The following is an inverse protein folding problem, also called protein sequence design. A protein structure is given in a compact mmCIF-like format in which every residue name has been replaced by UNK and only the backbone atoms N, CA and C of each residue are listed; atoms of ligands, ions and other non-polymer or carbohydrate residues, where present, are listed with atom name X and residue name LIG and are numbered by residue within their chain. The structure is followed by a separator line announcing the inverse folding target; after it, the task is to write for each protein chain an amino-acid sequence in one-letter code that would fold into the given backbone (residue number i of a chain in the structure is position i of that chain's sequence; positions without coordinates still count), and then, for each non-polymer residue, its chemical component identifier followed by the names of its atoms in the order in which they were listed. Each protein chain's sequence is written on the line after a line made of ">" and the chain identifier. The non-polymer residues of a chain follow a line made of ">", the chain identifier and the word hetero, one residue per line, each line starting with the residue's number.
data_IF_639993268907
#
_entry.id   IF_639993268907
#
_cell.length_a   1.000
_cell.length_b   1.000
_cell.length_c   1.000
_cell.angle_alpha   90.00
_cell.angle_beta   90.00
_cell.angle_gamma   90.00
#
_symmetry.space_group_name_H-M   'P 1'
#
loop_
_entity.id
_entity.type
_entity.pdbx_description
1 polymer ?
#
# COMPACT_ATOMS: atom_id res chain seq x y z
N UNK A 1 -24.65 -16.87 6.44
CA UNK A 1 -23.33 -16.69 7.31
C UNK A 1 -22.38 -16.67 6.63
N UNK A 2 -22.06 -15.59 6.52
CA UNK A 2 -20.92 -14.64 6.03
C UNK A 2 -19.71 -15.17 6.65
N UNK A 3 -18.47 -15.38 6.46
CA UNK A 3 -17.48 -15.63 7.14
C UNK A 3 -16.77 -13.91 7.17
N UNK A 4 -17.18 -13.42 8.66
CA UNK A 4 -16.74 -12.59 9.32
C UNK A 4 -15.61 -12.11 9.25
N UNK A 5 -14.10 -12.69 8.51
CA UNK A 5 -12.78 -12.34 8.77
C UNK A 5 -12.15 -12.15 7.86
N UNK A 6 -12.71 -11.50 6.50
CA UNK A 6 -11.87 -11.05 5.82
C UNK A 6 -10.74 -10.03 6.09
N UNK A 7 -9.42 -10.15 6.22
CA UNK A 7 -8.54 -9.38 6.14
C UNK A 7 -8.33 -8.89 4.74
N UNK A 8 -9.30 -7.63 4.53
CA UNK A 8 -9.30 -7.17 3.17
C UNK A 8 -7.83 -7.19 2.80
N UNK A 9 -7.76 -7.46 1.29
CA UNK A 9 -6.33 -7.63 0.75
C UNK A 9 -5.32 -6.81 0.72
N UNK A 10 -6.40 -4.91 0.78
CA UNK A 10 -6.00 -3.90 0.89
C UNK A 10 -5.54 -3.10 2.41
N UNK A 11 -5.38 -4.32 3.17
CA UNK A 11 -5.18 -4.06 4.70
C UNK A 11 -3.69 -3.27 4.89
N UNK A 12 -3.18 -3.97 4.00
CA UNK A 12 -1.36 -3.22 4.08
C UNK A 12 -1.41 -1.82 3.76
N UNK A 13 -2.07 -1.92 2.32
CA UNK A 13 -2.39 -0.22 1.99
C UNK A 13 -2.90 0.98 3.10
N UNK A 14 -4.21 0.46 3.92
CA UNK A 14 -5.32 1.02 4.40
C UNK A 14 -3.85 1.54 5.79
N UNK A 15 -3.11 0.48 6.28
CA UNK A 15 -2.35 0.76 7.11
C UNK A 15 -1.26 1.64 7.25
N UNK A 16 -0.52 1.32 5.80
CA UNK A 16 0.37 2.52 5.93
C UNK A 16 -0.11 3.79 5.49
N UNK A 17 -1.02 3.77 4.66
CA UNK A 17 -1.98 5.59 4.67
C UNK A 17 -2.45 5.80 5.73
N UNK A 18 -3.02 5.53 7.04
CA UNK A 18 -3.14 5.75 8.27
C UNK A 18 -1.71 5.87 9.02
N UNK A 19 -0.63 5.07 8.80
CA UNK A 19 0.98 5.47 9.55
C UNK A 19 1.37 6.93 8.72
N UNK A 20 1.30 6.58 7.74
CA UNK A 20 1.68 7.89 7.30
C UNK A 20 0.89 9.58 7.34
N UNK A 21 -0.48 9.15 7.69
CA UNK A 21 -1.28 10.14 7.87
C UNK A 21 -0.94 10.87 9.52
N UNK A 22 -0.89 9.96 10.19
CA UNK A 22 -0.80 9.67 11.67
C UNK A 22 1.17 10.06 12.77
N UNK A 23 1.90 10.54 11.10
CA UNK A 23 3.40 9.99 11.39
C UNK A 23 4.12 11.00 12.65
N UNK A 24 3.35 12.21 12.47
CA UNK A 24 3.83 13.38 13.76
C UNK A 24 3.25 12.18 15.21
N UNK A 25 2.02 11.79 15.35
CA UNK A 25 1.74 11.45 16.77
C UNK A 25 2.79 10.17 16.74
N UNK A 26 2.70 9.58 15.69
CA UNK A 26 3.34 7.94 16.11
C UNK A 26 4.86 8.71 16.50
N UNK A 27 5.71 9.22 15.84
CA UNK A 27 6.79 10.23 16.31
C UNK A 27 6.64 10.41 18.03
N UNK A 28 5.89 11.59 18.22
CA UNK A 28 5.63 12.06 19.61
C UNK A 28 5.15 10.57 20.66
N UNK A 29 4.88 9.74 20.60
CA UNK A 29 4.82 8.18 20.97
C UNK A 29 6.49 7.54 20.93
N UNK A 30 6.71 7.45 19.97
CA UNK A 30 7.84 6.95 19.96
C UNK A 30 9.39 7.75 20.81
N UNK A 31 8.78 8.90 21.27
CA UNK A 31 9.54 9.46 22.85
C UNK A 31 9.02 9.61 23.89
N UNK A 32 8.12 9.39 23.97
CA UNK A 32 7.49 8.87 25.25
C UNK A 32 8.10 8.27 25.96
N UNK A 33 8.50 8.42 26.96
CA UNK A 33 9.28 6.94 28.08
C UNK A 33 8.66 5.82 28.78
N UNK A 34 6.83 6.71 28.94
CA UNK A 34 5.94 5.73 29.78
C UNK A 34 5.48 4.67 28.37
N UNK A 35 5.78 4.87 27.52
CA UNK A 35 5.65 3.78 26.19
C UNK A 35 6.46 2.77 25.58
N UNK A 36 7.66 2.80 26.55
CA UNK A 36 9.21 2.22 26.53
C UNK A 36 9.14 1.39 24.96
N UNK A 37 9.03 1.98 24.45
CA UNK A 37 9.51 1.75 22.92
C UNK A 37 11.08 1.78 22.71
N UNK A 38 11.52 0.16 22.59
CA UNK A 38 12.71 0.18 22.24
C UNK A 38 13.18 1.07 20.95
N UNK A 39 14.21 0.83 20.67
CA UNK A 39 14.49 1.29 19.13
C UNK A 39 14.31 0.50 18.31
N UNK A 40 14.70 -0.74 18.39
CA UNK A 40 14.29 -1.78 17.20
C UNK A 40 12.91 -1.93 16.74
N UNK A 41 11.93 -1.28 17.78
CA UNK A 41 10.74 -1.03 17.13
C UNK A 41 10.18 -0.33 16.46
N UNK A 42 11.66 1.48 16.33
CA UNK A 42 10.82 2.81 15.92
C UNK A 42 11.08 2.85 14.55
N UNK A 43 10.22 3.32 13.70
CA UNK A 43 10.64 3.35 12.15
C UNK A 43 12.18 4.23 11.82
N UNK A 44 12.95 4.24 11.43
CA UNK A 44 14.15 5.14 11.13
C UNK A 44 13.27 5.86 9.97
N UNK A 45 14.31 7.36 9.95
CA UNK A 45 14.40 8.42 8.45
C UNK A 45 13.98 7.43 7.31
N UNK A 46 14.74 6.65 6.96
CA UNK A 46 14.43 5.92 5.79
C UNK A 46 12.92 5.46 5.65
N UNK A 47 12.61 4.61 6.61
CA UNK A 47 11.38 3.88 6.87
C UNK A 47 10.36 4.64 6.12
N UNK A 48 10.31 5.64 7.49
CA UNK A 48 9.62 7.00 7.10
C UNK A 48 9.65 7.63 5.13
N UNK A 49 10.58 7.79 5.00
CA UNK A 49 10.71 8.32 3.41
C UNK A 49 10.32 7.00 2.44
N UNK A 50 9.92 5.52 2.75
CA UNK A 50 9.92 4.51 1.81
C UNK A 50 7.87 3.99 1.95
N UNK A 51 7.87 4.54 3.19
CA UNK A 51 6.23 4.62 3.09
C UNK A 51 5.34 4.73 1.96
N UNK A 52 5.93 6.76 1.74
CA UNK A 52 4.91 7.01 0.60
C UNK A 52 5.13 6.77 -0.46
N UNK A 53 6.31 6.41 -0.54
CA UNK A 53 6.71 5.84 -1.79
C UNK A 53 6.10 4.04 -2.23
N UNK A 54 5.79 3.46 -1.19
CA UNK A 54 5.29 1.71 -0.90
C UNK A 54 3.57 2.15 -1.20
N UNK A 55 3.10 3.40 -0.61
CA UNK A 55 1.54 3.62 -0.89
C UNK A 55 1.57 4.09 -2.39
N UNK A 56 2.06 5.33 -2.54
CA UNK A 56 1.98 5.74 -4.17
C UNK A 56 2.14 4.24 -5.25
N UNK A 57 2.76 2.82 -4.90
CA UNK A 57 3.43 1.90 -5.63
C UNK A 57 1.96 0.88 -5.30
N UNK A 58 1.21 0.41 -4.06
CA UNK A 58 0.05 0.15 -3.74
C UNK A 58 -1.22 0.47 -4.02
N UNK A 59 -0.90 1.85 -4.07
CA UNK A 59 -2.52 2.43 -4.76
C UNK A 59 -3.06 2.13 -6.00
N UNK A 60 -2.65 2.11 -7.17
CA UNK A 60 -3.69 1.23 -8.49
C UNK A 60 -3.93 0.07 -8.15
N UNK A 61 -2.87 -0.60 -7.28
CA UNK A 61 -3.59 -1.80 -6.81
C UNK A 61 -4.41 -2.23 -6.38
N UNK A 62 -5.11 -1.47 -5.24
CA UNK A 62 -5.78 -1.15 -4.07
C UNK A 62 -7.15 -0.73 -4.86
N UNK A 63 -7.03 0.40 -5.57
CA UNK A 63 -8.15 1.53 -6.58
C UNK A 63 -8.78 0.45 -7.49
N UNK A 64 -7.65 -0.09 -8.19
CA UNK A 64 -8.89 -1.34 -9.29
C UNK A 64 -8.96 -2.88 -8.79
N UNK A 65 -8.82 -3.20 -7.01
CA UNK A 65 -9.26 -4.76 -6.70
C UNK A 65 -10.65 -3.71 -6.27
N UNK A 66 -10.72 -2.23 -6.36
CA UNK A 66 -12.23 -2.02 -5.43
C UNK A 66 -13.05 -1.78 -6.51
N UNK A 67 -12.42 -0.80 -7.48
CA UNK A 67 -13.16 -1.19 -8.36
C UNK A 67 -13.81 -2.60 -8.93
N UNK A 68 -13.05 -3.22 -9.03
CA UNK A 68 -13.76 -5.12 -9.46
C UNK A 68 -14.26 -5.48 -8.05
N UNK A 69 -14.29 -5.23 -6.64
CA UNK A 69 -15.21 -5.50 -6.21
C UNK A 69 -16.54 -4.87 -5.97
N UNK A 70 -16.63 -3.93 -6.91
CA UNK A 70 -18.21 -2.93 -6.91
C UNK A 70 -19.10 -3.83 -7.23
N UNK A 71 -20.54 -3.79 -7.03
CA UNK A 71 -21.94 -4.36 -7.22
C UNK A 71 -21.75 -3.82 -8.58
N UNK A 72 -21.49 -2.81 -9.55
CA UNK A 72 -21.53 -2.80 -10.74
C UNK A 72 -20.43 -3.07 -11.48
N UNK A 73 -19.84 -4.31 -11.21
CA UNK A 73 -18.49 -4.43 -11.90
C UNK A 73 -18.69 -5.65 -12.57
N UNK A 74 -18.76 -5.38 -13.72
CA UNK A 74 -18.75 -6.85 -14.88
C UNK A 74 -16.58 -7.03 -15.28
N UNK A 75 -17.25 -8.49 -15.71
CA UNK A 75 -15.86 -9.17 -15.99
C UNK A 75 -15.10 -8.71 -17.46
N UNK A 76 -15.95 -7.99 -18.02
CA UNK A 76 -15.37 -7.02 -19.25
C UNK A 76 -14.76 -6.00 -18.83
N UNK A 77 -14.64 -5.48 -17.35
CA UNK A 77 -13.80 -4.22 -17.10
C UNK A 77 -12.95 -4.70 -16.81
N UNK A 78 -11.77 -6.12 -16.54
CA UNK A 78 -11.10 -6.68 -15.82
C UNK A 78 -10.06 -6.22 -16.59
N UNK A 79 -9.95 -6.28 -18.18
CA UNK A 79 -8.83 -6.34 -19.16
C UNK A 79 -8.56 -4.41 -19.22
N UNK A 80 -9.29 -3.40 -19.41
CA UNK A 80 -9.40 -2.26 -19.02
C UNK A 80 -8.71 -1.62 -17.67
N UNK A 81 -9.23 -2.47 -16.34
CA UNK A 81 -8.59 -2.01 -15.00
C UNK A 81 -7.21 -2.55 -14.61
N UNK A 82 -6.89 -3.78 -15.61
CA UNK A 82 -5.28 -4.38 -15.19
C UNK A 82 -4.30 -3.39 -16.05
N UNK A 83 -5.13 -2.88 -17.23
CA UNK A 83 -4.17 -1.84 -17.93
C UNK A 83 -4.06 -0.68 -17.69
N UNK A 84 -5.02 0.21 -16.94
CA UNK A 84 -5.10 1.30 -16.30
C UNK A 84 -3.67 1.21 -15.25
N UNK A 85 -4.47 0.00 -14.01
CA UNK A 85 -3.26 -0.23 -13.12
C UNK A 85 -1.59 -0.08 -13.38
N UNK A 86 -1.67 -1.07 -14.35
CA UNK A 86 0.20 -1.36 -14.97
C UNK A 86 0.36 0.01 -15.33
N UNK A 87 -0.41 0.79 -16.40
CA UNK A 87 0.16 2.14 -16.47
C UNK A 87 0.41 2.84 -15.73
N UNK A 88 -0.46 3.01 -14.34
CA UNK A 88 -0.42 4.00 -12.88
C UNK A 88 1.13 3.59 -12.15
N UNK A 89 1.22 2.15 -12.02
CA UNK A 89 1.97 1.25 -11.41
C UNK A 89 3.72 2.27 -12.24
N UNK A 90 3.55 1.71 -13.58
CA UNK A 90 4.86 2.58 -14.71
C UNK A 90 5.32 4.08 -14.28
N UNK A 91 4.28 4.31 -13.50
CA UNK A 91 4.18 6.37 -13.62
C UNK A 91 4.97 6.28 -12.26
N UNK A 92 4.81 5.47 -11.46
CA UNK A 92 5.35 5.54 -9.84
C UNK A 92 7.03 5.99 -10.31
N UNK A 93 7.70 6.30 -9.22
CA UNK A 93 9.47 6.38 -9.26
C UNK A 93 9.75 5.06 -8.72
N UNK A 94 10.96 4.95 -8.92
CA UNK A 94 11.59 3.54 -9.01
C UNK A 94 12.73 4.13 -7.49
N UNK A 95 12.43 5.08 -7.03
CA UNK A 95 13.50 5.36 -6.46
C UNK A 95 13.34 4.51 -4.75
N UNK A 96 14.58 4.08 -4.28
CA UNK A 96 14.15 2.91 -3.50
C UNK A 96 13.13 1.83 -2.82
N UNK A 97 12.48 1.58 -4.17
CA UNK A 97 11.42 0.80 -4.42
C UNK A 97 11.21 0.20 -5.78
N UNK A 98 12.53 0.25 -6.11
CA UNK A 98 12.90 -0.46 -8.30
C UNK A 98 12.20 -1.83 -7.92
N UNK A 99 12.97 -2.73 -6.87
CA UNK A 99 13.02 -4.27 -6.89
C UNK A 99 11.33 -4.29 -6.87
N UNK A 100 10.77 -4.09 -5.99
CA UNK A 100 9.55 -4.28 -5.41
C UNK A 100 8.64 -4.08 -6.92
N UNK A 101 8.77 -2.77 -7.09
CA UNK A 101 7.93 -2.52 -9.12
C UNK A 101 8.27 -3.47 -10.06
N UNK A 102 9.64 -3.84 -10.44
CA UNK A 102 9.62 -4.66 -10.91
C UNK A 102 9.04 -5.83 -10.69
N UNK A 103 9.34 -6.24 -9.71
CA UNK A 103 8.48 -7.72 -9.21
C UNK A 103 7.13 -7.64 -9.52
N UNK A 104 6.02 -6.76 -8.94
CA UNK A 104 4.89 -6.33 -9.28
C UNK A 104 4.66 -6.30 -11.18
N UNK A 105 5.28 -5.54 -11.73
CA UNK A 105 5.06 -5.29 -12.72
C UNK A 105 5.15 -6.98 -14.01
N UNK A 106 6.87 -7.67 -13.26
CA UNK A 106 6.65 -9.04 -13.92
C UNK A 106 5.15 -9.86 -13.31
N UNK A 107 4.22 -9.69 -12.26
CA UNK A 107 3.26 -10.61 -11.82
C UNK A 107 2.11 -10.11 -12.86
N UNK A 108 1.76 -8.79 -13.71
CA UNK A 108 0.97 -8.55 -14.45
C UNK A 108 1.22 -9.08 -15.54
N UNK A 109 2.43 -8.73 -15.94
CA UNK A 109 2.92 -9.46 -17.51
C UNK A 109 2.73 -10.88 -17.48
N UNK A 110 2.34 -12.22 -16.39
CA UNK A 110 2.19 -13.45 -16.56
C UNK A 110 0.69 -13.57 -16.73
#
# INVERSE_FOLDING_TARGET
>A
MMLDCLTRWGSVYTMLERTSQQKQAIKLAEDDPDLAIVAESKLTPNDWDLIPKVIALLGPIYASSLSAESDTASVSDIIPLTKKMKIEIQRVSQSGIGTMKDALLNQIDR
#
